data_IF_607884392736
#
_entry.id   IF_607884392736
#
_cell.length_a   1.000
_cell.length_b   1.000
_cell.length_c   1.000
_cell.angle_alpha   90.00
_cell.angle_beta   90.00
_cell.angle_gamma   90.00
#
_symmetry.space_group_name_H-M   'P 1'
#
loop_
_entity.id
_entity.type
_entity.pdbx_description
1 polymer ?
#
# COMPACT_ATOMS: atom_id res chain seq x y z
N UNK A 1 46.45 -35.16 15.12
CA UNK A 1 45.73 -33.73 16.01
C UNK A 1 45.03 -33.12 15.24
N UNK A 2 43.54 -32.94 14.04
CA UNK A 2 42.37 -32.32 14.68
C UNK A 2 42.66 -30.62 15.41
N UNK A 3 42.10 -29.98 14.25
CA UNK A 3 40.53 -29.86 14.13
C UNK A 3 40.48 -29.53 12.29
N UNK A 4 40.21 -30.15 11.07
CA UNK A 4 38.90 -29.72 11.02
C UNK A 4 37.80 -28.25 11.07
N UNK A 5 37.50 -27.84 9.32
CA UNK A 5 36.65 -28.72 8.80
C UNK A 5 35.46 -27.82 8.57
N UNK A 6 35.73 -26.86 7.59
CA UNK A 6 34.54 -25.89 7.35
C UNK A 6 34.74 -24.36 7.28
N UNK A 7 34.65 -23.94 6.40
CA UNK A 7 34.14 -22.58 5.84
C UNK A 7 34.68 -22.36 4.75
N UNK A 8 34.55 -23.14 3.26
CA UNK A 8 34.49 -23.28 2.05
C UNK A 8 33.31 -22.63 1.76
N UNK A 9 33.53 -20.94 0.92
CA UNK A 9 32.81 -20.06 1.05
C UNK A 9 31.44 -19.42 1.40
N UNK A 10 31.63 -18.71 2.21
CA UNK A 10 29.93 -17.89 2.04
C UNK A 10 29.31 -17.58 0.56
N UNK A 11 29.28 -18.36 -0.21
CA UNK A 11 28.59 -18.50 -1.69
C UNK A 11 27.93 -16.75 -1.37
N UNK A 12 27.93 -15.79 -2.26
CA UNK A 12 27.04 -14.68 -2.38
C UNK A 12 25.71 -15.18 -2.34
N UNK A 13 25.40 -16.24 -3.11
CA UNK A 13 24.41 -17.02 -3.19
C UNK A 13 23.78 -17.43 -1.55
N UNK A 14 24.03 -17.67 -0.78
CA UNK A 14 23.40 -17.87 0.76
C UNK A 14 23.18 -16.60 0.91
N UNK A 15 23.85 -15.35 1.10
CA UNK A 15 23.55 -14.02 1.62
C UNK A 15 22.08 -13.85 0.98
N UNK A 16 21.76 -14.05 -0.44
CA UNK A 16 20.80 -13.30 -1.13
C UNK A 16 19.92 -14.42 -1.06
N UNK A 17 19.71 -15.47 -0.70
CA UNK A 17 18.77 -16.63 -0.08
C UNK A 17 18.22 -16.11 0.93
N UNK A 18 19.09 -16.14 2.31
CA UNK A 18 18.81 -15.27 3.32
C UNK A 18 17.70 -14.24 3.72
N UNK A 19 18.09 -13.08 2.25
CA UNK A 19 17.66 -12.09 2.14
C UNK A 19 15.96 -11.92 1.73
N UNK A 20 15.99 -13.07 0.84
CA UNK A 20 14.80 -13.40 -0.06
C UNK A 20 13.89 -14.10 1.05
N UNK A 21 14.25 -15.01 1.82
CA UNK A 21 13.93 -15.39 3.01
C UNK A 21 12.88 -14.47 3.94
N UNK A 22 13.96 -13.38 4.41
CA UNK A 22 13.54 -12.97 5.07
C UNK A 22 12.75 -11.70 4.73
N UNK A 23 12.38 -11.09 3.28
CA UNK A 23 11.73 -10.14 2.68
C UNK A 23 10.25 -11.07 2.62
N UNK A 24 10.41 -12.23 2.53
CA UNK A 24 8.94 -13.22 1.88
C UNK A 24 8.07 -13.40 3.71
N UNK A 25 8.94 -13.34 4.30
CA UNK A 25 8.80 -13.84 5.73
C UNK A 25 8.04 -12.46 6.45
N UNK A 26 8.48 -11.28 6.22
CA UNK A 26 8.09 -10.57 6.55
C UNK A 26 6.86 -9.37 6.04
N UNK A 27 6.88 -10.02 4.60
CA UNK A 27 5.60 -9.34 3.54
C UNK A 27 4.51 -10.97 4.26
N UNK A 28 5.16 -11.74 4.10
CA UNK A 28 4.41 -12.78 4.64
C UNK A 28 3.32 -12.80 6.47
N UNK A 29 4.26 -12.28 6.76
CA UNK A 29 3.36 -11.78 8.28
C UNK A 29 2.64 -10.65 8.35
N UNK A 30 3.54 -9.46 7.74
CA UNK A 30 2.43 -8.53 7.62
C UNK A 30 1.04 -8.64 6.89
N UNK A 31 1.19 -9.59 5.50
CA UNK A 31 -0.42 -9.85 5.10
C UNK A 31 -1.00 -10.67 6.16
N UNK A 32 -0.67 -11.57 6.87
CA UNK A 32 -0.95 -12.77 8.04
C UNK A 32 -1.90 -11.36 8.95
N UNK A 33 -1.08 -10.75 9.53
CA UNK A 33 -1.71 -10.09 10.81
C UNK A 33 -2.84 -8.69 10.19
N UNK A 34 -2.85 -8.80 9.29
CA UNK A 34 -3.93 -8.07 8.33
C UNK A 34 -5.18 -8.89 8.35
N UNK A 35 -5.37 -9.74 8.18
CA UNK A 35 -6.27 -10.95 8.08
C UNK A 35 -6.65 -11.53 9.34
N UNK A 36 -6.27 -11.13 10.30
CA UNK A 36 -6.00 -11.78 12.16
C UNK A 36 -6.70 -10.70 12.84
N UNK A 37 -6.90 -9.24 12.35
CA UNK A 37 -6.80 -8.15 13.05
C UNK A 37 -8.87 -7.38 12.84
N UNK A 38 -9.27 -8.26 11.97
CA UNK A 38 -10.88 -8.25 11.91
C UNK A 38 -11.89 -8.99 12.92
N UNK A 39 -11.20 -9.94 13.56
CA UNK A 39 -12.19 -10.84 14.79
C UNK A 39 -11.38 -10.93 15.69
N UNK A 40 -11.14 -9.93 17.01
CA UNK A 40 -11.44 -9.41 17.95
C UNK A 40 -12.26 -8.76 18.97
N UNK A 41 -13.26 -8.93 18.96
CA UNK A 41 -14.38 -9.21 19.75
C UNK A 41 -14.62 -9.77 21.17
N UNK A 42 -14.45 -9.44 22.08
CA UNK A 42 -14.04 -10.60 22.98
C UNK A 42 -15.40 -10.88 23.70
N UNK A 43 -15.14 -12.25 23.82
CA UNK A 43 -15.87 -13.49 24.31
C UNK A 43 -16.66 -13.40 25.84
N UNK A 44 -17.51 -13.94 26.16
CA UNK A 44 -18.09 -14.36 27.51
C UNK A 44 -19.34 -14.08 27.91
N UNK A 45 -20.43 -15.13 28.44
CA UNK A 45 -20.30 -16.45 28.51
C UNK A 45 -21.84 -16.42 28.73
N UNK A 46 -22.30 -18.21 28.34
CA UNK A 46 -23.67 -18.60 28.44
C UNK A 46 -23.67 -18.64 29.95
N UNK A 47 -25.71 -18.39 29.87
CA UNK A 47 -25.93 -19.25 30.98
C UNK A 47 -27.74 -18.74 30.67
N UNK A 48 -28.18 -19.74 31.18
CA UNK A 48 -30.03 -19.87 31.07
C UNK A 48 -30.66 -19.07 31.53
N UNK A 49 -31.96 -18.55 31.37
CA UNK A 49 -33.22 -18.45 31.71
C UNK A 49 -34.44 -19.07 30.78
N UNK A 50 -35.32 -19.47 31.25
CA UNK A 50 -36.99 -19.35 30.50
C UNK A 50 -37.28 -18.48 30.18
N UNK A 51 -38.21 -18.69 29.07
CA UNK A 51 -39.82 -18.56 29.08
C UNK A 51 -40.41 -17.03 29.59
N UNK A 52 -40.66 -16.17 28.88
CA UNK A 52 -41.97 -15.07 28.77
C UNK A 52 -42.40 -14.79 27.83
N UNK A 53 -43.42 -14.63 27.18
CA UNK A 53 -44.73 -14.36 26.15
C UNK A 53 -44.53 -12.52 25.83
N UNK A 54 -44.16 -12.20 24.74
CA UNK A 54 -44.97 -11.30 24.23
C UNK A 54 -45.53 -11.42 23.27
N UNK A 55 -46.24 -11.48 22.56
CA UNK A 55 -46.96 -10.70 21.11
C UNK A 55 -46.52 -10.08 19.93
N UNK A 56 -46.92 -9.98 18.55
CA UNK A 56 -46.09 -9.42 17.78
C UNK A 56 -46.55 -8.06 17.44
N UNK A 57 -45.69 -7.55 16.50
CA UNK A 57 -46.13 -6.01 15.71
C UNK A 57 -45.69 -6.49 14.25
N UNK A 58 -46.64 -6.07 13.84
CA UNK A 58 -46.34 -6.45 12.02
C UNK A 58 -45.88 -5.32 10.98
N UNK A 59 -45.14 -5.87 10.15
CA UNK A 59 -44.29 -4.91 9.29
C UNK A 59 -43.73 -5.75 8.03
N UNK A 60 -44.66 -6.13 6.85
CA UNK A 60 -44.33 -7.06 5.82
C UNK A 60 -42.92 -6.73 5.14
N UNK A 61 -42.40 -7.66 4.87
CA UNK A 61 -42.40 -8.68 3.29
C UNK A 61 -42.23 -7.75 2.23
N UNK A 62 -40.98 -7.39 1.59
CA UNK A 62 -40.96 -7.35 0.01
C UNK A 62 -39.26 -7.28 0.24
N UNK A 63 -38.43 -8.32 -0.33
CA UNK A 63 -38.33 -8.69 -1.73
C UNK A 63 -36.95 -7.91 -2.12
N UNK A 64 -35.69 -8.72 -2.04
CA UNK A 64 -34.41 -8.61 -2.73
C UNK A 64 -33.30 -8.05 -1.72
N UNK A 65 -32.72 -9.34 -1.92
CA UNK A 65 -31.58 -9.08 -1.67
C UNK A 65 -30.54 -8.45 -2.39
N UNK A 66 -30.39 -7.09 -2.27
CA UNK A 66 -29.43 -6.32 -2.88
C UNK A 66 -28.11 -6.55 -2.38
N UNK A 67 -27.35 -7.30 -3.08
CA UNK A 67 -25.55 -6.87 -2.29
C UNK A 67 -25.14 -5.75 -2.52
N UNK A 68 -24.40 -5.26 -0.90
CA UNK A 68 -23.66 -4.08 -1.04
C UNK A 68 -23.71 -3.88 -1.82
N UNK A 69 -23.95 -2.64 -2.56
CA UNK A 69 -23.29 -1.60 -3.72
C UNK A 69 -22.07 -0.76 -3.19
N UNK A 70 -20.74 -1.77 -3.97
CA UNK A 70 -19.62 -1.05 -3.47
C UNK A 70 -19.73 0.73 -3.43
N UNK A 71 -19.46 1.34 -2.45
CA UNK A 71 -19.61 2.92 -1.79
C UNK A 71 -18.69 3.15 -3.18
N UNK A 72 -19.74 3.64 -4.20
CA UNK A 72 -18.95 4.79 -5.17
C UNK A 72 -17.73 5.24 -4.53
N UNK A 73 -16.83 5.97 -5.55
CA UNK A 73 -15.60 6.51 -5.20
C UNK A 73 -16.63 8.10 -5.10
N UNK A 74 -15.91 8.75 -3.64
CA UNK A 74 -16.33 9.79 -3.51
C UNK A 74 -15.68 11.12 -4.08
N UNK A 75 -16.35 11.49 -5.25
CA UNK A 75 -15.45 12.34 -6.20
C UNK A 75 -16.09 14.02 -5.57
N UNK A 76 -15.30 14.73 -4.05
CA UNK A 76 -15.68 15.87 -3.71
C UNK A 76 -14.02 16.38 -4.66
N UNK A 77 -14.18 16.44 -6.12
CA UNK A 77 -13.37 17.46 -6.57
C UNK A 77 -13.12 18.95 -7.26
N UNK A 78 -12.21 19.45 -6.44
CA UNK A 78 -12.00 21.25 -7.28
C UNK A 78 -12.60 21.54 -8.50
N UNK A 79 -13.26 22.50 -9.06
CA UNK A 79 -13.23 22.74 -10.48
C UNK A 79 -12.47 23.14 -11.40
N UNK A 80 -10.75 23.22 -10.91
CA UNK A 80 -9.84 23.03 -11.42
C UNK A 80 -9.11 21.88 -11.70
N UNK A 81 -9.89 20.92 -10.66
CA UNK A 81 -9.05 19.36 -10.97
C UNK A 81 -9.25 18.45 -12.36
N UNK A 82 -8.41 18.24 -12.91
CA UNK A 82 -8.91 17.55 -13.87
C UNK A 82 -7.95 15.86 -13.94
N UNK A 83 -8.55 14.80 -13.81
CA UNK A 83 -8.53 13.63 -13.43
C UNK A 83 -7.35 12.91 -14.47
N UNK A 84 -7.92 13.06 -15.90
CA UNK A 84 -6.90 12.57 -16.93
C UNK A 84 -5.71 13.19 -16.46
N UNK A 85 -5.42 14.23 -16.12
CA UNK A 85 -3.97 14.84 -16.23
C UNK A 85 -3.30 14.71 -15.22
N UNK A 86 -4.34 14.33 -13.98
CA UNK A 86 -3.40 14.30 -12.58
C UNK A 86 -3.01 12.61 -12.24
N UNK A 87 -3.80 12.05 -13.30
CA UNK A 87 -3.79 10.30 -13.80
C UNK A 87 -2.11 9.88 -14.29
N UNK A 88 -1.97 11.03 -15.39
CA UNK A 88 -0.91 10.83 -16.07
C UNK A 88 0.64 11.37 -15.44
N UNK A 89 0.14 12.41 -14.90
CA UNK A 89 1.10 12.99 -13.28
C UNK A 89 1.28 12.09 -12.65
N UNK A 90 0.11 11.46 -11.90
CA UNK A 90 0.77 10.61 -11.02
C UNK A 90 1.59 8.83 -11.37
N UNK A 91 1.43 8.89 -12.86
CA UNK A 91 2.29 8.08 -13.46
C UNK A 91 3.66 8.20 -13.42
N UNK A 92 3.85 9.21 -13.89
CA UNK A 92 5.40 9.87 -13.80
C UNK A 92 5.87 9.91 -12.17
N UNK A 93 4.99 10.58 -11.75
CA UNK A 93 5.37 10.40 -10.24
C UNK A 93 5.82 9.34 -9.51
N UNK A 94 4.88 8.28 -9.85
CA UNK A 94 5.02 6.66 -9.68
C UNK A 94 6.84 6.39 -9.65
N UNK A 95 7.18 6.07 -11.43
CA UNK A 95 8.31 5.96 -12.14
C UNK A 95 9.21 7.05 -11.42
N UNK A 96 9.04 8.08 -11.00
CA UNK A 96 10.15 8.77 -10.53
C UNK A 96 10.73 8.21 -9.43
N UNK A 97 9.69 8.29 -8.59
CA UNK A 97 10.00 8.05 -6.86
C UNK A 97 10.64 6.46 -6.92
N UNK A 98 10.01 5.74 -8.18
CA UNK A 98 10.99 4.02 -8.16
C UNK A 98 12.09 3.97 -8.20
N UNK A 99 13.10 5.26 -9.64
CA UNK A 99 13.90 5.53 -10.10
C UNK A 99 14.81 6.04 -8.57
N UNK A 100 14.55 7.00 -7.83
CA UNK A 100 15.37 7.76 -6.95
C UNK A 100 15.64 6.69 -5.49
N UNK A 101 14.45 5.65 -5.49
CA UNK A 101 14.28 5.25 -4.44
C UNK A 101 15.57 3.89 -4.71
N UNK A 102 15.66 3.33 -6.29
CA UNK A 102 16.32 2.16 -6.47
C UNK A 102 18.02 3.05 -6.51
N UNK A 103 17.83 4.14 -6.65
CA UNK A 103 19.72 4.54 -6.56
C UNK A 103 19.93 5.23 -6.10
N UNK A 104 18.88 4.91 -4.41
CA UNK A 104 19.40 5.62 -2.80
C UNK A 104 19.23 6.95 -3.45
N UNK A 105 18.66 7.61 -3.97
CA UNK A 105 18.79 9.56 -3.56
C UNK A 105 17.76 9.77 -3.19
N UNK A 106 17.65 10.00 -1.92
CA UNK A 106 16.74 10.43 -0.58
C UNK A 106 16.09 11.92 -0.75
N UNK A 107 17.46 12.50 -0.86
CA UNK A 107 17.33 14.32 -1.55
C UNK A 107 16.22 14.52 -2.58
N UNK A 108 16.36 13.71 -3.60
CA UNK A 108 15.20 14.23 -4.89
C UNK A 108 13.47 13.13 -4.09
N UNK A 109 13.80 12.29 -3.66
CA UNK A 109 12.77 11.53 -2.94
C UNK A 109 11.85 12.48 -1.96
N UNK A 110 12.57 13.66 -1.79
CA UNK A 110 12.19 14.85 -0.52
C UNK A 110 11.12 15.68 -1.62
N UNK A 111 11.66 15.95 -3.06
CA UNK A 111 10.35 16.91 -3.75
C UNK A 111 9.33 15.71 -3.55
N UNK A 112 8.86 15.04 -4.10
CA UNK A 112 7.26 13.81 -4.11
C UNK A 112 6.87 13.65 -3.30
N UNK A 113 7.32 13.36 -1.87
CA UNK A 113 6.51 13.37 -0.48
C UNK A 113 6.76 14.10 0.94
N UNK A 114 5.72 13.84 1.13
CA UNK A 114 5.75 14.86 2.98
C UNK A 114 6.96 14.07 3.55
N UNK A 115 7.15 15.48 4.38
CA UNK A 115 8.68 15.61 5.63
C UNK A 115 7.98 13.75 6.26
N UNK A 116 7.25 13.67 6.57
CA UNK A 116 6.63 12.39 7.47
C UNK A 116 7.08 11.34 6.87
N UNK A 117 6.35 11.34 5.27
CA UNK A 117 6.73 10.08 4.57
C UNK A 117 8.15 10.09 4.83
N UNK A 118 9.12 11.04 4.18
CA UNK A 118 10.33 10.97 3.57
C UNK A 118 11.53 10.27 5.22
N UNK A 119 10.97 10.55 6.37
CA UNK A 119 11.55 10.11 7.50
C UNK A 119 10.62 9.01 7.74
N UNK A 120 9.74 8.10 7.28
CA UNK A 120 10.07 6.64 6.83
C UNK A 120 10.78 5.95 6.32
N UNK A 121 10.52 6.63 5.06
CA UNK A 121 11.27 6.00 3.56
C UNK A 121 12.96 5.56 4.23
N UNK A 122 13.35 6.95 4.75
CA UNK A 122 14.87 7.04 4.89
C UNK A 122 15.18 5.61 6.02
N UNK A 123 14.48 5.56 6.96
CA UNK A 123 14.30 3.92 7.90
C UNK A 123 14.27 2.98 6.99
N UNK A 124 13.12 2.83 6.32
CA UNK A 124 13.43 2.00 5.69
C UNK A 124 14.60 1.09 4.72
N UNK A 125 14.86 2.11 4.21
CA UNK A 125 16.17 2.49 3.47
C UNK A 125 17.35 1.85 4.08
N UNK A 126 17.50 2.66 5.43
CA UNK A 126 18.56 2.32 6.35
C UNK A 126 18.83 1.06 6.37
N UNK A 127 17.41 0.13 6.17
CA UNK A 127 17.36 -1.52 7.00
C UNK A 127 17.68 -2.26 5.57
N UNK A 128 17.71 -1.85 4.09
CA UNK A 128 17.82 -2.29 3.18
C UNK A 128 19.59 -2.39 2.97
N UNK A 129 20.43 -1.41 3.66
CA UNK A 129 21.40 -0.91 3.14
C UNK A 129 21.94 -0.28 1.75
N UNK A 130 23.29 -0.09 1.83
CA UNK A 130 23.86 0.43 0.81
C UNK A 130 23.51 -0.25 -1.02
N UNK A 131 23.18 -1.37 -1.21
CA UNK A 131 23.01 -2.11 -2.09
C UNK A 131 21.74 -1.23 -3.15
N UNK A 132 22.65 -1.38 -3.96
CA UNK A 132 21.67 -0.68 -5.32
C UNK A 132 20.21 -1.57 -5.66
N UNK A 133 18.85 -1.15 -5.56
CA UNK A 133 17.86 -1.84 -5.80
C UNK A 133 17.76 -1.89 -7.45
N UNK A 134 17.13 -2.96 -8.19
CA UNK A 134 17.05 -2.46 -9.67
C UNK A 134 15.04 -3.08 -9.70
N UNK A 135 13.82 -1.80 -9.96
CA UNK A 135 12.95 -2.57 -10.29
C UNK A 135 12.21 -2.34 -11.52
N UNK A 136 11.75 -3.48 -12.10
CA UNK A 136 11.14 -3.10 -13.41
C UNK A 136 9.57 -3.05 -12.80
N UNK A 137 9.02 -2.50 -13.57
CA UNK A 137 7.33 -2.23 -13.57
C UNK A 137 6.70 -2.40 -14.66
N UNK A 138 6.05 -3.86 -15.37
CA UNK A 138 5.31 -3.77 -16.24
C UNK A 138 3.84 -3.79 -16.56
N UNK A 139 3.20 -3.55 -17.32
CA UNK A 139 1.75 -3.20 -17.04
C UNK A 139 0.95 -2.56 -16.24
N UNK A 140 1.25 -1.41 -15.71
CA UNK A 140 1.17 -0.41 -14.67
C UNK A 140 -0.01 0.28 -15.08
N UNK A 141 -1.24 0.00 -14.03
CA UNK A 141 -2.50 0.56 -14.38
C UNK A 141 -2.51 1.62 -13.19
N UNK A 142 -3.34 2.40 -13.37
CA UNK A 142 -3.33 3.97 -12.47
C UNK A 142 -4.78 3.93 -12.58
N UNK A 143 -5.37 4.36 -10.98
CA UNK A 143 -6.81 4.29 -10.97
C UNK A 143 -7.18 5.57 -10.06
N UNK A 144 -7.52 6.42 -10.13
CA UNK A 144 -8.39 7.11 -9.19
C UNK A 144 -9.28 6.49 -8.15
N UNK A 145 -9.09 6.47 -6.86
CA UNK A 145 -10.24 6.14 -6.31
C UNK A 145 -11.40 6.91 -5.21
N UNK A 146 -10.71 8.14 -5.49
CA UNK A 146 -11.07 9.21 -4.85
C UNK A 146 -10.43 10.98 -4.68
N UNK A 147 -11.13 11.52 -4.80
CA UNK A 147 -10.58 13.22 -4.46
C UNK A 147 -11.64 13.38 -3.62
N UNK A 148 -11.32 14.39 -2.56
CA UNK A 148 -11.67 15.42 -1.18
C UNK A 148 -10.62 16.42 -1.43
N UNK A 149 -11.32 17.63 -1.86
CA UNK A 149 -11.42 19.05 -1.51
C UNK A 149 -11.72 19.79 -0.18
N UNK A 150 -10.83 20.21 0.91
CA UNK A 150 -10.95 20.38 1.93
C UNK A 150 -10.34 21.94 2.17
N UNK A 151 -10.58 22.36 3.61
CA UNK A 151 -10.65 24.46 3.29
C UNK A 151 -8.67 24.25 3.54
N UNK A 152 -8.07 23.46 3.68
CA UNK A 152 -6.38 23.47 3.93
C UNK A 152 -5.87 22.77 2.87
N UNK A 153 -6.41 22.20 2.07
CA UNK A 153 -5.73 21.27 1.15
C UNK A 153 -6.99 20.22 0.43
N UNK A 154 -6.14 19.63 -0.76
CA UNK A 154 -7.06 18.43 -1.79
C UNK A 154 -6.30 17.67 -1.38
N UNK A 155 -7.04 16.56 -1.44
CA UNK A 155 -6.74 15.10 -1.29
C UNK A 155 -6.83 14.19 -2.41
N UNK A 156 -5.83 13.49 -2.32
CA UNK A 156 -6.59 11.99 -3.84
C UNK A 156 -6.05 11.08 -3.14
N UNK A 157 -6.77 9.96 -3.46
CA UNK A 157 -6.31 8.89 -3.66
C UNK A 157 -6.34 7.98 -4.95
N UNK A 158 -4.88 7.35 -5.32
CA UNK A 158 -4.55 6.70 -6.48
C UNK A 158 -4.37 5.12 -5.60
N UNK A 159 -4.97 3.98 -6.78
CA UNK A 159 -4.80 2.79 -6.45
C UNK A 159 -3.44 2.59 -8.16
N UNK A 160 -2.00 1.79 -7.87
CA UNK A 160 -1.25 1.65 -8.61
C UNK A 160 -1.62 0.13 -8.87
N UNK A 161 -1.56 -1.05 -9.83
CA UNK A 161 -1.83 -2.52 -9.65
C UNK A 161 -0.38 -2.44 -10.91
N UNK A 162 0.09 -3.35 -10.83
CA UNK A 162 0.73 -4.10 -11.99
C UNK A 162 1.78 -5.13 -11.52
N UNK A 163 2.73 -5.52 -12.27
CA UNK A 163 4.11 -6.47 -12.01
C UNK A 163 5.47 -5.69 -11.84
N UNK A 164 5.96 -5.79 -10.91
CA UNK A 164 7.26 -5.74 -10.35
C UNK A 164 7.80 -6.93 -10.77
N UNK A 165 9.42 -6.66 -10.53
CA UNK A 165 10.73 -7.31 -11.04
C UNK A 165 12.26 -6.88 -10.83
N UNK A 166 12.39 -7.74 -10.30
CA UNK A 166 14.07 -7.67 -9.91
C UNK A 166 14.80 -7.60 -10.96
N UNK A 167 14.77 -8.50 -12.10
CA UNK A 167 15.52 -8.13 -13.45
C UNK A 167 14.52 -8.41 -14.74
N UNK A 168 15.05 -8.08 -15.83
CA UNK A 168 14.31 -8.02 -16.96
C UNK A 168 13.41 -9.37 -17.43
N UNK A 169 14.29 -10.76 -17.28
CA UNK A 169 14.17 -11.88 -17.24
C UNK A 169 13.57 -12.70 -16.40
N UNK A 170 13.27 -11.77 -15.05
CA UNK A 170 12.12 -12.51 -13.90
C UNK A 170 10.36 -12.01 -14.58
N UNK A 171 9.56 -13.21 -14.28
CA UNK A 171 8.86 -13.10 -14.64
C UNK A 171 7.45 -11.98 -13.28
N UNK A 172 7.91 -11.67 -12.16
CA UNK A 172 7.78 -10.80 -11.63
C UNK A 172 6.54 -11.07 -10.82
N UNK A 173 6.55 -9.76 -9.53
CA UNK A 173 5.37 -10.22 -8.49
C UNK A 173 3.99 -9.48 -9.20
N UNK A 174 3.01 -9.94 -9.00
CA UNK A 174 1.66 -8.92 -9.32
C UNK A 174 1.86 -8.10 -7.87
N UNK A 175 1.45 -6.83 -7.76
CA UNK A 175 1.52 -5.43 -7.26
C UNK A 175 0.33 -5.15 -7.22
N UNK A 176 -0.33 -4.23 -6.29
CA UNK A 176 -1.55 -3.67 -5.87
C UNK A 176 -1.40 -2.34 -4.82
N UNK A 177 -0.99 -1.32 -4.87
CA UNK A 177 -0.84 -0.46 -4.02
C UNK A 177 -1.60 1.09 -4.24
N UNK A 178 -2.33 1.69 -2.80
CA UNK A 178 -3.13 2.84 -2.75
C UNK A 178 -1.99 3.97 -2.05
N UNK A 179 -1.95 4.81 -2.96
CA UNK A 179 -1.41 6.00 -2.88
C UNK A 179 -1.94 7.36 -1.94
N UNK A 180 -2.31 7.89 -1.03
CA UNK A 180 -2.68 9.26 -0.34
C UNK A 180 -1.89 10.17 -0.87
N UNK A 181 -2.25 10.95 -1.67
CA UNK A 181 -1.14 12.40 -2.62
C UNK A 181 -2.06 13.39 -1.46
N UNK A 182 -1.39 14.45 -0.99
CA UNK A 182 -2.27 16.10 -0.71
C UNK A 182 -1.52 16.70 -1.55
N UNK A 183 -2.31 17.97 -2.26
CA UNK A 183 -2.38 19.19 -2.36
C UNK A 183 -2.09 20.43 -1.70
N UNK A 184 -1.32 21.19 -0.99
CA UNK A 184 -1.94 22.64 -0.06
C UNK A 184 -2.52 23.64 -1.13
N UNK A 185 -3.59 24.42 -0.33
CA UNK A 185 -4.48 24.94 -1.28
C UNK A 185 -3.69 26.42 -1.96
N UNK A 186 -4.08 26.74 -2.64
CA UNK A 186 -3.18 27.61 -3.63
C UNK A 186 -2.57 27.39 -4.85
N UNK A 187 -1.95 28.59 -5.75
CA UNK A 187 -1.36 29.10 -6.98
C UNK A 187 -0.23 27.77 -6.78
N UNK A 188 -0.20 27.04 -7.79
CA UNK A 188 1.23 26.27 -7.90
C UNK A 188 1.64 25.41 -7.10
N UNK A 189 1.18 24.66 -6.04
CA UNK A 189 1.25 23.81 -5.49
C UNK A 189 1.51 22.71 -5.97
N UNK A 190 2.43 21.52 -4.91
CA UNK A 190 2.76 20.77 -6.08
C UNK A 190 1.98 19.18 -5.39
N UNK A 191 1.73 18.53 -5.70
CA UNK A 191 1.40 17.22 -5.10
C UNK A 191 2.37 16.24 -4.67
N UNK A 192 2.16 15.94 -3.28
CA UNK A 192 2.98 15.20 -2.72
C UNK A 192 2.36 13.97 -1.99
N UNK A 193 3.11 12.90 -1.99
CA UNK A 193 2.86 11.64 -1.47
C UNK A 193 2.86 12.01 0.20
N UNK A 194 1.57 11.29 0.49
CA UNK A 194 1.53 11.55 1.91
C UNK A 194 1.36 10.07 3.03
N UNK A 195 0.98 8.95 2.21
CA UNK A 195 1.14 7.62 2.35
C UNK A 195 0.96 6.75 1.25
N UNK A 196 1.29 5.59 2.01
CA UNK A 196 1.87 4.59 1.01
C UNK A 196 1.21 3.33 1.67
N UNK A 197 0.18 2.52 1.16
CA UNK A 197 -0.34 1.31 1.31
C UNK A 197 -0.86 0.40 0.40
N UNK A 198 0.43 -1.35 0.70
CA UNK A 198 0.10 -2.46 -0.13
C UNK A 198 -1.47 -2.66 0.15
N UNK A 199 -2.13 -3.21 -0.72
CA UNK A 199 -3.56 -3.58 -0.90
C UNK A 199 -3.37 -4.94 -0.99
N UNK A 200 -2.57 -5.86 -0.79
CA UNK A 200 -2.53 -7.25 -0.49
C UNK A 200 -2.76 -8.21 -1.14
#
# INVERSE_FOLDING_TARGET
MFMGGGFQGMQIFDILILAVIAFVIFRFIAARRRKQQEHLAPAGAPMQREVFEQKPAMGSIFGGSAAPAAARPVINAPAWFNEERFIEAARSHFQSLQQHWDANEMDKIAEFVTPQLLEFLKRERADLGDGFQSTYIDDLRVQLDGVDDRADKTIATLTFSGVSKTSRFDQGEVFSESWNMERPQGENQPWLVAGIRQNG
#
